data_IF_126161820692
#
_entry.id   IF_126161820692
#
_cell.length_a   1.000
_cell.length_b   1.000
_cell.length_c   1.000
_cell.angle_alpha   90.00
_cell.angle_beta   90.00
_cell.angle_gamma   90.00
#
_symmetry.space_group_name_H-M   'P 1'
#
loop_
_entity.id
_entity.type
_entity.pdbx_description
1 polymer ?
#
# COMPACT_ATOMS: atom_id res chain seq x y z
N UNK A 1 7.85 9.47 -8.75
CA UNK A 1 6.81 9.21 -7.96
C UNK A 1 7.15 7.67 -7.70
N UNK A 2 6.31 7.12 -6.86
CA UNK A 2 6.82 5.65 -5.80
C UNK A 2 6.41 4.64 -6.12
N UNK A 3 6.60 3.58 -6.23
CA UNK A 3 6.35 2.44 -6.60
C UNK A 3 5.63 1.52 -5.66
N UNK A 4 4.80 0.80 -5.52
CA UNK A 4 4.10 -0.07 -4.52
C UNK A 4 3.50 -1.05 -4.76
N UNK A 5 4.37 -2.30 -5.00
CA UNK A 5 4.12 -3.14 -5.07
C UNK A 5 3.14 -4.42 -4.12
N UNK A 6 2.11 -4.88 -4.42
CA UNK A 6 1.38 -5.80 -3.73
C UNK A 6 1.34 -6.74 -4.20
N UNK A 7 1.58 -8.41 -3.31
CA UNK A 7 1.53 -9.84 -4.05
C UNK A 7 1.18 -10.58 -3.06
N UNK A 8 0.18 -11.67 -3.69
CA UNK A 8 0.13 -12.57 -2.66
C UNK A 8 1.30 -14.26 -2.69
N UNK A 9 2.20 -13.29 -3.71
CA UNK A 9 2.99 -14.55 -4.77
C UNK A 9 4.50 -14.08 -4.52
N UNK A 10 4.89 -13.63 -3.25
CA UNK A 10 6.57 -12.63 -3.59
C UNK A 10 7.51 -13.74 -4.39
N UNK A 11 8.03 -12.80 -4.87
CA UNK A 11 9.33 -13.71 -6.14
C UNK A 11 10.26 -12.20 -5.84
N UNK A 12 11.65 -12.86 -5.44
CA UNK A 12 12.99 -12.43 -5.71
C UNK A 12 12.88 -11.43 -7.25
N UNK A 13 13.16 -12.48 -7.97
CA UNK A 13 13.21 -11.86 -9.54
C UNK A 13 12.32 -10.60 -9.51
N UNK A 14 10.60 -10.80 -9.09
CA UNK A 14 9.61 -9.93 -9.85
C UNK A 14 10.21 -8.59 -8.63
N UNK A 15 10.98 -8.76 -7.68
CA UNK A 15 11.27 -7.37 -6.85
C UNK A 15 12.34 -6.88 -7.75
N UNK A 16 13.63 -7.26 -8.01
CA UNK A 16 14.68 -7.38 -8.83
C UNK A 16 14.46 -6.54 -10.05
N UNK A 17 13.61 -7.49 -10.74
CA UNK A 17 13.05 -6.80 -12.15
C UNK A 17 12.36 -5.09 -12.03
N UNK A 18 11.41 -4.86 -11.05
CA UNK A 18 10.53 -4.16 -10.54
C UNK A 18 11.23 -2.80 -10.22
N UNK A 19 11.92 -3.14 -8.79
CA UNK A 19 13.04 -2.31 -8.22
C UNK A 19 11.65 -1.65 -7.22
N UNK A 20 10.69 -1.79 -6.74
CA UNK A 20 9.80 -0.85 -6.14
C UNK A 20 10.28 -0.44 -4.57
N UNK A 21 10.00 0.76 -4.30
CA UNK A 21 10.19 1.21 -3.09
C UNK A 21 9.58 0.91 -2.21
N UNK A 22 8.46 0.48 -2.02
CA UNK A 22 7.48 -0.29 -0.89
C UNK A 22 6.83 -1.55 -1.83
N UNK A 23 6.95 -2.66 -0.95
CA UNK A 23 6.16 -4.13 -1.26
C UNK A 23 5.67 -4.53 0.01
N UNK A 24 4.39 -5.15 -0.20
CA UNK A 24 3.50 -5.27 0.63
C UNK A 24 2.91 -7.08 0.00
N UNK A 25 3.18 -7.92 0.90
CA UNK A 25 2.31 -9.38 1.17
C UNK A 25 1.41 -9.34 1.92
N UNK A 26 0.20 -9.89 0.95
CA UNK A 26 -0.82 -9.70 1.20
C UNK A 26 -1.38 -11.01 0.53
N UNK A 27 -1.56 -11.66 1.21
CA UNK A 27 -2.30 -12.88 1.00
C UNK A 27 -3.54 -13.55 2.12
N UNK A 28 -4.88 -13.25 1.45
CA UNK A 28 -6.28 -13.46 2.02
C UNK A 28 -6.32 -15.06 2.94
N UNK A 29 -6.47 -15.37 2.05
CA UNK A 29 -6.27 -16.89 1.84
C UNK A 29 -5.98 -17.97 2.46
N UNK A 30 -4.47 -17.30 2.89
CA UNK A 30 -3.27 -18.26 3.31
C UNK A 30 -3.24 -18.39 4.85
N UNK A 31 -3.46 -20.00 4.78
CA UNK A 31 -3.77 -20.36 6.48
C UNK A 31 -2.28 -20.60 7.23
N UNK A 32 -1.02 -20.58 6.34
CA UNK A 32 0.13 -20.44 6.92
C UNK A 32 0.78 -19.07 6.43
N UNK A 33 0.17 -18.10 6.66
CA UNK A 33 0.16 -16.57 6.53
C UNK A 33 1.80 -16.06 6.87
N UNK A 34 1.65 -16.15 8.72
CA UNK A 34 2.99 -15.98 9.39
C UNK A 34 4.33 -16.46 8.71
N UNK A 35 4.27 -17.82 8.41
CA UNK A 35 5.49 -18.39 7.95
C UNK A 35 6.15 -17.77 6.78
N UNK A 36 4.72 -17.42 5.72
CA UNK A 36 5.09 -17.20 4.65
C UNK A 36 5.63 -15.75 4.42
N UNK A 37 5.48 -14.44 5.55
CA UNK A 37 5.40 -13.61 5.63
C UNK A 37 7.05 -13.41 6.29
N UNK A 38 7.06 -14.46 7.18
CA UNK A 38 8.63 -14.14 7.48
C UNK A 38 9.44 -14.79 6.06
N UNK A 39 9.07 -15.43 5.25
CA UNK A 39 10.15 -15.74 4.09
C UNK A 39 10.47 -14.79 3.66
N UNK A 40 9.13 -13.44 2.94
CA UNK A 40 9.26 -12.61 2.74
C UNK A 40 9.84 -11.37 3.01
N UNK A 41 9.97 -11.34 4.27
CA UNK A 41 10.94 -10.29 4.77
C UNK A 41 12.47 -10.96 5.03
N UNK A 42 12.46 -11.79 4.64
CA UNK A 42 14.14 -12.22 4.54
C UNK A 42 14.24 -11.99 3.13
N UNK A 43 13.37 -12.51 2.63
CA UNK A 43 13.69 -12.21 1.15
C UNK A 43 13.90 -10.58 0.67
N UNK A 44 13.41 -10.05 1.30
CA UNK A 44 13.74 -8.98 1.02
C UNK A 44 14.97 -8.24 1.57
N UNK A 45 15.25 -8.25 2.63
CA UNK A 45 16.49 -7.85 3.41
C UNK A 45 17.78 -7.46 2.98
N UNK A 46 18.01 -7.95 1.33
CA UNK A 46 19.62 -7.49 0.79
C UNK A 46 18.98 -6.16 -0.26
N UNK A 47 17.25 -6.14 -0.19
CA UNK A 47 16.75 -4.82 -0.79
C UNK A 47 16.90 -3.84 -0.12
N UNK A 48 18.50 -2.92 0.17
CA UNK A 48 18.46 -1.96 1.13
C UNK A 48 17.51 -0.85 1.01
N UNK A 49 17.12 -0.36 -0.12
CA UNK A 49 16.08 0.64 -0.42
C UNK A 49 14.58 0.67 -0.66
N UNK A 50 14.20 -0.68 -0.06
CA UNK A 50 12.82 -1.11 -0.51
C UNK A 50 12.33 -1.21 1.21
N UNK A 51 11.17 -0.64 1.41
CA UNK A 51 10.21 -0.62 2.66
C UNK A 51 9.17 -1.91 2.73
N UNK A 52 9.44 -2.86 3.35
CA UNK A 52 8.87 -4.10 3.86
C UNK A 52 7.67 -4.15 4.37
N UNK A 53 6.33 -4.08 3.69
CA UNK A 53 4.89 -3.97 4.68
C UNK A 53 4.23 -5.64 4.72
N UNK A 54 3.78 -5.27 5.98
CA UNK A 54 2.57 -6.82 6.31
C UNK A 54 1.16 -6.06 6.52
N UNK A 55 0.29 -6.84 5.74
CA UNK A 55 -0.94 -7.00 5.64
C UNK A 55 -1.98 -7.11 7.02
N UNK A 56 -2.26 -6.45 7.63
CA UNK A 56 -3.59 -6.28 8.53
C UNK A 56 -2.80 -6.37 10.10
N UNK A 57 -2.17 -7.73 10.47
CA UNK A 57 -1.15 -7.84 11.39
C UNK A 57 -0.12 -6.73 12.10
N UNK A 58 -0.09 -5.71 12.62
CA UNK A 58 1.19 -4.90 12.89
C UNK A 58 1.66 -5.33 14.01
N UNK A 59 1.07 -6.60 15.03
CA UNK A 59 2.21 -6.95 16.00
C UNK A 59 3.00 -8.54 14.99
N UNK A 60 2.46 -9.02 13.99
CA UNK A 60 3.66 -9.89 13.56
C UNK A 60 4.41 -8.73 12.78
N UNK A 61 4.03 -8.09 11.81
CA UNK A 61 4.89 -6.68 11.74
C UNK A 61 6.50 -6.21 12.22
N UNK A 62 5.87 -6.05 13.47
CA UNK A 62 6.43 -5.90 14.52
C UNK A 62 7.55 -6.97 14.76
N UNK A 63 7.17 -8.59 15.42
CA UNK A 63 7.68 -9.36 15.53
C UNK A 63 8.94 -9.96 14.51
N UNK A 64 8.39 -9.61 12.91
CA UNK A 64 9.24 -10.15 11.51
C UNK A 64 9.98 -8.81 11.54
N UNK A 65 10.02 -7.86 12.42
CA UNK A 65 11.35 -6.71 12.20
C UNK A 65 10.77 -6.10 10.39
N UNK A 66 9.28 -6.10 9.95
CA UNK A 66 9.09 -5.49 9.03
C UNK A 66 9.11 -3.87 9.20
N UNK A 67 8.90 -3.03 8.25
CA UNK A 67 9.28 -2.03 8.14
C UNK A 67 8.17 -1.11 8.32
N UNK A 68 6.72 -1.83 8.16
CA UNK A 68 5.45 -0.97 8.95
C UNK A 68 4.34 -2.51 8.61
N UNK A 69 2.79 -1.76 8.57
CA UNK A 69 1.61 -2.54 8.18
C UNK A 69 0.94 -2.10 7.56
N UNK A 70 0.43 -2.81 6.59
CA UNK A 70 -0.97 -1.94 5.62
C UNK A 70 -2.29 -2.22 6.41
N UNK A 71 -3.08 -1.51 7.07
CA UNK A 71 -4.36 -1.62 7.54
C UNK A 71 -5.51 -1.74 6.28
N UNK A 72 -6.69 -2.41 6.89
CA UNK A 72 -7.71 -2.11 5.80
C UNK A 72 -8.45 -0.97 6.30
N UNK A 73 -9.73 -0.65 5.50
CA UNK A 73 -10.44 0.61 6.17
C UNK A 73 -11.20 0.34 7.11
N UNK A 74 -11.46 -0.38 7.76
CA UNK A 74 -11.66 -1.15 8.92
C UNK A 74 -10.81 -1.22 10.12
N UNK A 75 -9.47 -0.62 10.04
CA UNK A 75 -8.86 -0.84 11.44
C UNK A 75 -8.12 0.32 12.00
N UNK A 76 -9.04 1.35 11.66
CA UNK A 76 -8.60 2.93 11.98
C UNK A 76 -7.90 3.14 13.24
N UNK A 77 -8.69 2.04 14.10
CA UNK A 77 -8.40 1.71 15.74
C UNK A 77 -7.15 1.25 16.07
N UNK A 78 -6.24 0.34 14.81
CA UNK A 78 -5.26 -0.05 15.14
C UNK A 78 -4.17 0.82 15.10
N UNK A 79 -4.11 2.11 14.13
CA UNK A 79 -3.13 3.19 14.12
C UNK A 79 -2.11 3.09 14.93
N UNK A 80 -2.93 3.59 15.83
CA UNK A 80 -2.05 4.29 17.15
C UNK A 80 -1.41 3.20 17.92
N UNK A 81 -1.67 2.03 17.74
CA UNK A 81 -0.90 0.55 18.36
C UNK A 81 -0.09 0.43 17.46
N UNK A 82 0.04 0.22 16.39
CA UNK A 82 0.77 -0.17 14.94
C UNK A 82 2.14 1.20 14.89
N UNK A 83 1.36 2.77 15.18
CA UNK A 83 2.45 3.52 15.58
C UNK A 83 3.28 3.49 17.12
N UNK A 84 3.10 3.18 17.87
CA UNK A 84 3.06 2.93 19.28
C UNK A 84 4.17 2.22 18.90
N UNK A 85 4.03 1.16 18.30
CA UNK A 85 5.26 -0.33 17.92
C UNK A 85 6.79 0.54 17.26
N UNK A 86 6.48 1.84 16.89
CA UNK A 86 7.75 1.76 15.60
C UNK A 86 7.37 2.09 14.25
N UNK A 87 5.87 1.18 13.56
CA UNK A 87 6.06 1.11 12.57
C UNK A 87 5.44 1.82 11.76
N UNK A 88 5.73 2.01 10.58
CA UNK A 88 5.40 2.86 9.28
C UNK A 88 3.84 2.58 9.15
N UNK A 89 2.65 3.52 8.94
CA UNK A 89 1.22 2.72 8.97
C UNK A 89 0.97 3.34 7.56
N UNK A 90 0.39 2.08 6.79
CA UNK A 90 -0.30 2.41 5.61
C UNK A 90 -2.02 2.11 6.08
N UNK A 91 -3.22 3.01 5.38
CA UNK A 91 -4.08 2.50 5.82
C UNK A 91 -5.33 2.85 4.30
N UNK A 92 -5.75 1.93 4.11
CA UNK A 92 -6.40 1.90 2.76
C UNK A 92 -7.90 2.89 3.11
N UNK A 93 -8.05 3.56 2.24
CA UNK A 93 -9.20 4.52 2.24
C UNK A 93 -10.09 4.51 0.94
N UNK A 94 -11.21 5.21 0.87
CA UNK A 94 -12.11 5.67 -0.72
C UNK A 94 -12.88 6.61 -0.19
N UNK A 95 -12.84 7.69 0.70
CA UNK A 95 -13.38 9.00 0.85
C UNK A 95 -12.16 10.00 1.40
N UNK A 96 -12.30 10.66 0.96
CA UNK A 96 -12.30 12.33 1.75
C UNK A 96 -11.94 11.82 2.97
N UNK A 97 -13.11 12.19 4.06
CA UNK A 97 -13.21 11.93 5.27
C UNK A 97 -12.27 10.91 5.84
N UNK A 98 -12.45 9.67 5.53
CA UNK A 98 -11.31 8.57 5.20
C UNK A 98 -10.24 9.01 5.31
N UNK A 99 -9.76 9.79 4.04
CA UNK A 99 -7.87 10.09 4.31
C UNK A 99 -8.00 11.05 5.48
N UNK A 100 -8.39 12.07 5.92
CA UNK A 100 -8.24 13.14 7.21
C UNK A 100 -8.60 12.49 7.98
N UNK A 101 -9.23 11.40 8.49
CA UNK A 101 -9.17 10.79 9.65
C UNK A 101 -8.18 9.82 10.00
N UNK A 102 -7.40 9.50 8.92
CA UNK A 102 -6.29 8.64 8.61
C UNK A 102 -5.02 9.94 9.25
N UNK A 103 -4.80 10.87 8.14
CA UNK A 103 -4.47 11.81 9.11
C UNK A 103 -3.96 12.13 10.04
N UNK A 104 -5.38 12.39 10.53
CA UNK A 104 -5.83 12.76 12.14
C UNK A 104 -5.40 12.01 13.34
N UNK A 105 -5.22 10.69 13.03
CA UNK A 105 -4.72 9.60 14.15
C UNK A 105 -3.17 9.37 13.93
N UNK A 106 -2.72 9.65 12.60
CA UNK A 106 -1.69 9.77 12.70
C UNK A 106 -0.73 8.42 11.59
N UNK A 107 -1.69 8.18 10.69
CA UNK A 107 -1.06 7.39 9.51
C UNK A 107 -0.03 7.68 9.02
N UNK A 108 1.41 7.13 8.49
CA UNK A 108 2.15 7.59 7.36
C UNK A 108 1.79 7.57 6.11
N UNK A 109 0.89 7.12 5.40
CA UNK A 109 0.60 6.68 4.27
C UNK A 109 -0.54 6.43 4.17
N UNK A 110 -1.70 6.65 3.03
CA UNK A 110 -3.16 5.76 2.50
C UNK A 110 -3.00 5.73 0.95
N UNK A 111 -3.60 4.16 1.11
CA UNK A 111 -4.10 4.06 -0.29
C UNK A 111 -5.73 4.93 -0.64
N UNK A 112 -5.55 5.21 -1.78
CA UNK A 112 -6.79 5.81 -2.42
C UNK A 112 -7.70 5.25 -3.80
N UNK A 113 -8.44 4.42 -3.17
CA UNK A 113 -8.68 3.50 -4.57
C UNK A 113 -10.66 3.39 -4.13
N UNK A 114 -11.11 2.65 -5.58
CA UNK A 114 -10.18 2.44 -6.86
C UNK A 114 -10.27 3.78 -7.85
N UNK A 115 -9.05 3.46 -8.21
CA UNK A 115 -8.93 5.10 -9.33
C UNK A 115 -9.41 4.59 -10.92
N UNK A 116 -9.12 3.51 -11.49
CA UNK A 116 -9.64 3.07 -12.63
C UNK A 116 -10.34 1.57 -12.08
N UNK A 117 -11.08 1.22 -13.18
CA UNK A 117 -12.42 -0.42 -13.24
C UNK A 117 -11.47 -1.02 -12.47
N UNK A 118 -11.63 -1.99 -11.51
CA UNK A 118 -11.14 -2.97 -10.51
C UNK A 118 -12.58 -3.99 -10.53
N UNK A 119 -11.98 -4.84 -10.75
CA UNK A 119 -13.41 -6.28 -10.49
C UNK A 119 -13.42 -6.00 -9.06
N UNK A 120 -14.65 -6.42 -8.81
CA UNK A 120 -15.37 -6.22 -7.48
C UNK A 120 -15.16 -4.80 -6.49
N UNK A 121 -14.72 -4.23 -6.83
CA UNK A 121 -14.42 -2.51 -6.23
C UNK A 121 -15.31 -1.32 -6.33
N UNK A 122 -16.85 -1.10 -6.92
CA UNK A 122 -17.52 -0.55 -7.50
C UNK A 122 -17.25 0.37 -8.50
N UNK A 123 -17.91 1.88 -8.80
CA UNK A 123 -17.47 2.27 -9.54
C UNK A 123 -16.07 3.18 -9.35
N UNK A 124 -15.44 3.58 -10.18
CA UNK A 124 -13.88 3.80 -10.60
C UNK A 124 -14.16 5.53 -10.10
N UNK A 125 -13.10 6.25 -9.18
CA UNK A 125 -13.16 7.41 -8.58
C UNK A 125 -12.67 8.43 -9.90
N UNK A 126 -11.90 7.71 -10.72
CA UNK A 126 -11.09 8.77 -11.52
C UNK A 126 -10.12 9.25 -11.33
N UNK A 127 -8.88 10.07 -12.05
CA UNK A 127 -7.81 10.69 -12.08
C UNK A 127 -8.41 12.07 -11.25
N UNK A 128 -9.56 12.84 -12.00
CA UNK A 128 -9.35 14.08 -11.55
C UNK A 128 -10.37 14.09 -9.52
N UNK A 129 -10.72 12.73 -9.38
CA UNK A 129 -11.04 12.92 -7.53
C UNK A 129 -9.44 12.66 -7.18
N UNK A 130 -8.46 11.91 -7.63
CA UNK A 130 -7.22 11.60 -6.77
C UNK A 130 -6.60 12.88 -6.67
N UNK A 131 -6.54 13.53 -8.05
CA UNK A 131 -5.96 15.60 -7.86
C UNK A 131 -6.70 16.00 -6.55
N UNK A 132 -8.19 16.05 -7.17
CA UNK A 132 -8.73 16.87 -5.21
C UNK A 132 -8.33 16.23 -3.99
N UNK A 133 -8.34 15.22 -3.97
CA UNK A 133 -7.57 14.44 -3.01
C UNK A 133 -6.19 14.73 -2.59
N UNK A 134 -5.55 15.12 -3.27
CA UNK A 134 -4.04 15.59 -3.29
C UNK A 134 -3.77 17.10 -2.76
N UNK A 135 -4.96 17.64 -3.44
CA UNK A 135 -4.80 19.43 -3.17
C UNK A 135 -5.30 19.36 -1.73
N UNK A 136 -5.91 18.92 -1.21
CA UNK A 136 -7.12 18.82 -0.06
C UNK A 136 -5.93 18.29 1.24
N UNK A 137 -5.21 17.48 0.91
CA UNK A 137 -4.58 16.78 1.97
C UNK A 137 -2.71 17.02 1.52
N UNK A 138 -2.04 16.82 2.78
CA UNK A 138 -0.82 16.80 2.71
C UNK A 138 0.07 15.12 3.42
N UNK A 139 -1.28 14.10 3.53
CA UNK A 139 -0.25 12.70 3.66
C UNK A 139 0.14 12.54 2.97
N UNK A 140 1.06 11.44 2.33
CA UNK A 140 1.54 11.05 1.34
C UNK A 140 0.28 9.69 0.79
N UNK A 141 0.26 10.45 -0.48
CA UNK A 141 -1.11 9.26 -0.87
C UNK A 141 -0.56 7.89 -2.34
N UNK A 142 -0.74 6.90 -2.11
CA UNK A 142 -1.08 6.12 -3.36
C UNK A 142 -2.38 5.87 -3.74
N UNK A 143 -1.75 6.11 -5.14
CA UNK A 143 -3.34 5.98 -6.06
C UNK A 143 -3.14 4.43 -6.27
N UNK A 144 -4.65 3.66 -5.84
CA UNK A 144 -4.70 2.22 -5.90
C UNK A 144 -6.14 1.80 -6.67
N UNK A 145 -6.03 0.69 -7.55
CA UNK A 145 -6.77 0.27 -8.39
C UNK A 145 -7.30 0.40 -9.95
N UNK A 146 -7.32 -0.88 -10.48
CA UNK A 146 -7.37 -0.64 -11.98
C UNK A 146 -5.74 0.14 -12.79
N UNK A 147 -4.45 0.33 -11.84
CA UNK A 147 -3.32 0.40 -12.58
C UNK A 147 -2.86 -0.67 -13.24
N UNK A 148 -2.80 -0.91 -14.79
CA UNK A 148 -2.60 -2.49 -14.80
C UNK A 148 -1.07 -2.16 -16.15
N UNK A 149 -1.25 -0.89 -16.57
CA UNK A 149 0.12 -0.28 -17.72
C UNK A 149 0.68 0.57 -17.40
N UNK A 150 1.54 1.53 -18.72
CA UNK A 150 2.35 2.52 -18.54
C UNK A 150 1.34 3.45 -18.68
N UNK A 151 0.12 3.24 -19.19
CA UNK A 151 -0.80 4.78 -19.64
C UNK A 151 -1.56 5.46 -18.22
N UNK A 152 -1.90 4.25 -17.30
CA UNK A 152 -2.44 4.73 -16.11
C UNK A 152 -1.63 4.94 -15.19
N UNK A 153 -0.67 4.35 -14.96
CA UNK A 153 1.22 4.63 -14.71
C UNK A 153 1.23 6.65 -14.50
N UNK A 154 0.69 6.54 -15.74
CA UNK A 154 1.42 7.96 -16.68
C UNK A 154 0.12 9.35 -16.21
N UNK A 155 -0.97 8.47 -16.50
CA UNK A 155 -2.13 9.47 -16.12
C UNK A 155 -2.21 9.69 -14.53
N UNK A 156 -1.63 8.72 -13.67
CA UNK A 156 -1.87 9.16 -12.71
C UNK A 156 -0.80 10.33 -11.31
N UNK A 157 0.80 9.94 -12.46
CA UNK A 157 1.74 10.61 -12.44
C UNK A 157 1.86 12.05 -12.64
N UNK A 158 0.97 12.57 -13.54
CA UNK A 158 0.29 13.81 -13.72
C UNK A 158 -0.48 14.87 -12.71
N UNK A 159 -0.80 14.12 -11.93
CA UNK A 159 -1.81 14.48 -10.51
C UNK A 159 -0.42 15.18 -9.42
N UNK A 160 0.71 14.73 -9.92
CA UNK A 160 1.66 14.64 -8.35
C UNK A 160 1.50 13.91 -7.40
N UNK A 161 0.85 12.65 -7.42
CA UNK A 161 0.76 11.61 -6.28
C UNK A 161 1.93 11.48 -5.91
N UNK A 162 1.86 11.04 -4.34
CA UNK A 162 2.92 10.91 -3.71
C UNK A 162 3.75 8.94 -4.40
N UNK A 163 2.80 8.29 -4.77
CA UNK A 163 2.89 6.78 -5.49
C UNK A 163 1.60 6.19 -6.39
N UNK A 164 2.13 4.87 -6.45
CA UNK A 164 0.72 4.11 -6.98
C UNK A 164 1.18 2.83 -6.70
N UNK A 165 0.02 1.89 -6.49
CA UNK A 165 0.34 0.59 -5.61
C UNK A 165 -0.73 -0.14 -6.66
N UNK A 166 -0.24 -1.10 -7.25
CA UNK A 166 -0.27 -2.38 -7.80
C UNK A 166 -0.27 -3.66 -7.56
N UNK A 167 -1.15 -4.62 -8.14
CA UNK A 167 -1.07 -6.08 -7.77
C UNK A 167 -0.01 -6.53 -9.62
N UNK A 168 -1.09 -6.92 -10.72
CA UNK A 168 -1.08 -6.89 -11.56
C UNK A 168 -0.12 -5.77 -13.25
N UNK A 169 0.11 -4.42 -12.61
CA UNK A 169 0.79 -3.92 -13.20
C UNK A 169 2.89 -4.44 -13.00
N UNK A 170 2.59 -5.47 -12.18
CA UNK A 170 4.12 -6.16 -11.26
C UNK A 170 3.97 -7.41 -11.84
N UNK A 171 3.13 -7.80 -12.45
CA UNK A 171 3.18 -9.52 -12.92
C UNK A 171 3.79 -9.66 -14.03
#
# INVERSE_FOLDING_TARGET
MKKYLITATPSYLQLRKHMPDFALYRDKENKNYATDAQNFVQMCKPLKTLKVFLHQDYRLAKELDADGVHLTSQQFGDIVQAKALGLDVIISTHTYDEVERAKSIGADYVTYSPIFSTPNKGEPKGVSALEEIINMTDIKVFALGGIVSQQEVDAVAKTGVYGFASIRYFL
#
